data_IF_100526365126
#
_entry.id   IF_100526365126
#
_cell.length_a   1.000
_cell.length_b   1.000
_cell.length_c   1.000
_cell.angle_alpha   90.00
_cell.angle_beta   90.00
_cell.angle_gamma   90.00
#
_symmetry.space_group_name_H-M   'P 1'
#
loop_
_entity.id
_entity.type
_entity.pdbx_description
1 polymer ?
#
# COMPACT_ATOMS: atom_id res chain seq x y z
N UNK A 1 9.69 -19.08 -27.37
CA UNK A 1 8.68 -17.96 -27.80
C UNK A 1 7.71 -17.92 -26.40
N UNK A 2 6.96 -19.40 -26.15
CA UNK A 2 6.04 -19.27 -25.05
C UNK A 2 6.88 -18.57 -23.57
N UNK A 3 7.90 -19.31 -22.99
CA UNK A 3 9.01 -19.09 -21.88
C UNK A 3 8.72 -17.50 -22.26
N UNK A 4 9.18 -16.61 -23.36
CA UNK A 4 9.44 -15.55 -23.29
C UNK A 4 7.79 -14.54 -23.16
N UNK A 5 7.21 -14.97 -23.62
CA UNK A 5 5.67 -14.13 -23.28
C UNK A 5 5.18 -14.72 -21.42
N UNK A 6 5.82 -15.71 -21.13
CA UNK A 6 5.20 -15.80 -19.50
C UNK A 6 6.09 -14.74 -18.94
N UNK A 7 7.28 -14.93 -18.94
CA UNK A 7 8.58 -14.05 -18.36
C UNK A 7 7.80 -12.23 -18.64
N UNK A 8 7.53 -12.51 -19.88
CA UNK A 8 7.24 -10.69 -20.30
C UNK A 8 5.60 -10.43 -19.45
N UNK A 9 5.14 -11.07 -19.31
CA UNK A 9 3.80 -10.68 -18.74
C UNK A 9 3.51 -11.23 -17.02
N UNK A 10 4.24 -11.42 -16.33
CA UNK A 10 5.13 -12.27 -15.50
C UNK A 10 5.50 -10.71 -14.64
N UNK A 11 6.32 -10.48 -15.55
CA UNK A 11 7.05 -8.87 -15.43
C UNK A 11 6.22 -7.45 -15.17
N UNK A 12 5.16 -7.37 -16.28
CA UNK A 12 4.02 -6.86 -16.28
C UNK A 12 3.31 -6.95 -15.14
N UNK A 13 2.98 -7.65 -14.47
CA UNK A 13 2.31 -7.72 -13.51
C UNK A 13 3.07 -7.22 -12.15
N UNK A 14 4.11 -8.13 -11.93
CA UNK A 14 5.37 -7.13 -10.96
C UNK A 14 5.39 -5.75 -10.90
N UNK A 15 5.06 -4.84 -12.22
CA UNK A 15 5.61 -3.50 -12.06
C UNK A 15 4.68 -3.07 -11.99
N UNK A 16 3.39 -3.71 -12.09
CA UNK A 16 1.98 -2.75 -11.72
C UNK A 16 1.53 -2.98 -10.22
N UNK A 17 1.90 -4.05 -9.87
CA UNK A 17 1.80 -4.53 -8.13
C UNK A 17 2.77 -3.45 -7.77
N UNK A 18 3.67 -3.02 -7.84
CA UNK A 18 4.67 -1.96 -7.45
C UNK A 18 4.13 -0.46 -8.09
N UNK A 19 3.69 -0.23 -8.86
CA UNK A 19 2.61 0.91 -9.02
C UNK A 19 1.36 1.17 -8.36
N UNK A 20 0.98 0.38 -7.78
CA UNK A 20 -0.81 0.19 -6.80
C UNK A 20 0.15 0.46 -5.41
N UNK A 21 0.90 -0.48 -5.04
CA UNK A 21 1.98 0.05 -3.46
C UNK A 21 2.08 1.61 -3.73
N UNK A 22 3.01 2.20 -4.54
CA UNK A 22 3.06 3.37 -4.99
C UNK A 22 2.43 4.40 -4.67
N UNK A 23 1.03 4.02 -5.58
CA UNK A 23 -0.54 4.96 -5.61
C UNK A 23 -0.80 5.19 -4.48
N UNK A 24 -0.99 4.15 -3.18
CA UNK A 24 -1.47 3.96 -2.24
C UNK A 24 -0.78 4.45 -1.42
N UNK A 25 0.49 4.82 -0.76
CA UNK A 25 1.31 4.94 -0.18
C UNK A 25 1.61 6.81 -0.17
N UNK A 26 1.45 7.39 -1.48
CA UNK A 26 1.22 8.58 -2.48
C UNK A 26 0.08 9.18 -2.09
N UNK A 27 -1.54 8.82 -2.09
CA UNK A 27 -2.91 8.93 -1.39
C UNK A 27 -2.71 8.93 -0.01
N UNK A 28 -1.88 8.26 0.81
CA UNK A 28 -1.91 7.98 2.15
C UNK A 28 -1.30 9.15 2.79
N UNK A 29 -0.28 9.78 1.92
CA UNK A 29 0.67 10.98 2.54
C UNK A 29 -0.22 12.28 1.89
N UNK A 30 -1.34 12.00 0.92
CA UNK A 30 -2.17 13.48 0.26
C UNK A 30 -3.25 13.58 1.26
N UNK A 31 -3.69 12.50 2.00
CA UNK A 31 -4.70 12.58 2.79
C UNK A 31 -4.12 13.03 3.99
N UNK A 32 -3.21 12.43 4.54
CA UNK A 32 -2.34 13.41 5.45
C UNK A 32 -2.01 14.98 5.20
N UNK A 33 -1.88 15.53 4.26
CA UNK A 33 -1.92 16.93 4.05
C UNK A 33 -3.49 17.54 3.77
N UNK A 34 -3.73 16.58 3.64
CA UNK A 34 -5.65 17.48 3.34
C UNK A 34 -5.85 17.67 4.71
N UNK A 35 -5.42 16.41 5.56
CA UNK A 35 -5.75 16.90 7.05
C UNK A 35 -5.22 18.24 8.12
N UNK A 36 -3.62 18.81 7.62
CA UNK A 36 -3.14 19.70 7.90
C UNK A 36 -3.95 20.70 7.71
N UNK A 37 -4.35 21.21 5.98
CA UNK A 37 -5.01 21.74 5.35
C UNK A 37 -6.00 22.07 6.01
N UNK A 38 -7.16 21.04 6.04
CA UNK A 38 -8.37 21.46 6.93
C UNK A 38 -7.91 22.08 8.22
N UNK A 39 -6.94 21.95 9.44
CA UNK A 39 -6.44 22.62 10.58
C UNK A 39 -5.88 24.17 10.46
N UNK A 40 -5.46 24.19 9.56
CA UNK A 40 -4.86 25.53 8.81
C UNK A 40 -6.11 26.78 8.65
N UNK A 41 -7.07 26.02 7.75
CA UNK A 41 -8.59 26.69 7.74
C UNK A 41 -9.36 26.94 8.31
N UNK A 42 -9.32 25.77 9.74
CA UNK A 42 -9.88 26.17 10.78
C UNK A 42 -9.86 27.14 11.43
N UNK A 43 -8.01 26.97 11.57
CA UNK A 43 -7.22 28.17 12.56
C UNK A 43 -7.39 29.13 11.77
N UNK A 44 -8.23 30.11 10.55
CA UNK A 44 -7.90 31.42 9.79
C UNK A 44 -9.62 31.47 10.06
N UNK A 45 -10.50 30.54 9.69
CA UNK A 45 -12.14 30.78 9.76
C UNK A 45 -12.91 30.78 11.27
N UNK A 46 -11.94 29.71 12.13
CA UNK A 46 -12.13 30.15 13.47
C UNK A 46 -13.68 29.74 13.82
N UNK A 47 -13.92 28.41 12.90
CA UNK A 47 -15.28 27.54 12.77
C UNK A 47 -15.03 26.79 14.26
N UNK A 48 -16.31 26.41 14.23
CA UNK A 48 -16.72 25.34 16.05
C UNK A 48 -16.26 24.67 15.87
N UNK A 49 -15.72 23.52 16.50
CA UNK A 49 -15.71 22.17 16.36
C UNK A 49 -16.77 21.69 15.78
N UNK A 50 -18.48 21.64 15.81
CA UNK A 50 -19.19 20.55 15.35
C UNK A 50 -18.73 21.03 13.82
N UNK A 51 -18.36 21.92 13.13
CA UNK A 51 -18.16 22.51 12.03
C UNK A 51 -16.83 21.73 11.29
N UNK A 52 -16.04 21.96 11.97
CA UNK A 52 -14.79 20.99 11.38
C UNK A 52 -14.10 19.56 11.67
N UNK A 53 -15.13 18.65 13.14
CA UNK A 53 -14.63 17.62 13.09
C UNK A 53 -15.69 16.43 12.48
N UNK A 54 -16.60 16.71 11.50
CA UNK A 54 -17.59 16.02 11.06
C UNK A 54 -16.63 15.67 9.41
N UNK A 55 -15.54 16.69 8.90
CA UNK A 55 -14.72 16.56 7.86
C UNK A 55 -13.53 15.83 8.48
N UNK A 56 -13.22 16.22 9.47
CA UNK A 56 -11.91 15.01 9.86
C UNK A 56 -12.52 13.86 10.55
N UNK A 57 -13.43 13.49 10.91
CA UNK A 57 -13.95 12.02 11.53
C UNK A 57 -14.14 11.16 10.21
N UNK A 58 -14.36 11.90 8.94
CA UNK A 58 -14.37 11.47 8.05
C UNK A 58 -13.36 11.09 6.87
N UNK A 59 -12.39 11.92 7.29
CA UNK A 59 -10.97 12.03 6.59
C UNK A 59 -10.01 11.00 7.50
N UNK A 60 -10.26 10.65 8.99
CA UNK A 60 -9.88 9.50 9.83
C UNK A 60 -10.12 8.42 9.53
N UNK A 61 -11.74 8.08 8.60
CA UNK A 61 -11.88 7.05 8.26
C UNK A 61 -11.55 6.52 6.69
N UNK A 62 -11.29 7.30 6.39
CA UNK A 62 -11.00 7.35 4.73
C UNK A 62 -8.92 6.50 5.03
N UNK A 63 -8.43 7.78 5.93
CA UNK A 63 -6.73 6.80 6.01
C UNK A 63 -7.03 5.65 6.57
N UNK A 64 -7.71 5.34 7.94
CA UNK A 64 -7.76 4.14 8.25
C UNK A 64 -8.16 2.91 7.15
N UNK A 65 -9.10 3.22 6.49
CA UNK A 65 -9.57 2.52 4.85
C UNK A 65 -8.54 2.26 3.99
N UNK A 66 -7.64 3.02 3.90
CA UNK A 66 -6.55 3.12 2.64
C UNK A 66 -5.36 2.44 3.59
N UNK A 67 -5.31 2.47 4.52
CA UNK A 67 -3.67 1.80 5.52
C UNK A 67 -4.51 0.03 5.39
N UNK A 68 -6.14 -0.54 5.57
CA UNK A 68 -6.51 -1.51 5.51
C UNK A 68 -5.99 -1.98 4.10
N UNK A 69 -6.81 -1.29 3.23
CA UNK A 69 -6.40 -1.45 1.69
C UNK A 69 -4.78 -1.41 1.10
N UNK A 70 -3.76 -1.05 1.89
CA UNK A 70 -2.08 -0.78 1.81
C UNK A 70 -1.94 -2.70 2.43
N UNK A 71 -2.46 -2.70 3.45
CA UNK A 71 -2.18 -4.39 3.96
C UNK A 71 -2.93 -5.29 3.09
N UNK A 72 -4.01 -5.07 2.37
CA UNK A 72 -4.77 -6.26 1.55
C UNK A 72 -3.93 -6.71 0.28
N UNK A 73 -2.85 -4.87 -0.37
CA UNK A 73 -1.89 -4.81 -1.64
C UNK A 73 -0.97 -5.96 -0.79
N UNK A 74 -0.68 -5.60 0.07
CA UNK A 74 0.50 -6.81 0.99
C UNK A 74 0.49 -8.00 0.59
N UNK A 75 -0.76 -8.40 0.93
CA UNK A 75 -0.90 -9.45 1.12
C UNK A 75 -1.39 -10.09 -0.16
N UNK A 76 -1.65 -9.37 -1.71
CA UNK A 76 -1.84 -9.70 -2.95
C UNK A 76 -0.11 -9.92 -3.32
N UNK A 77 0.39 -8.71 -2.68
CA UNK A 77 2.01 -9.49 -3.22
C UNK A 77 2.32 -10.88 -2.83
N UNK A 78 2.15 -10.65 -2.08
CA UNK A 78 2.75 -11.85 -0.96
C UNK A 78 2.25 -13.48 -1.96
N UNK A 79 0.83 -13.37 -2.49
CA UNK A 79 0.34 -14.42 -2.82
C UNK A 79 0.24 -14.43 -3.95
N UNK A 80 0.95 -13.59 -4.96
CA UNK A 80 1.56 -13.57 -6.25
C UNK A 80 2.98 -14.52 -6.47
N UNK A 81 3.63 -13.75 -5.61
CA UNK A 81 5.27 -14.27 -5.16
C UNK A 81 4.98 -16.16 -4.86
N UNK A 82 4.10 -16.55 -4.10
CA UNK A 82 3.58 -17.69 -4.08
C UNK A 82 3.49 -18.43 -5.25
N UNK A 83 2.44 -17.77 -6.08
CA UNK A 83 1.67 -17.94 -7.49
C UNK A 83 2.88 -18.74 -8.34
N UNK A 84 4.05 -17.78 -8.53
CA UNK A 84 4.96 -17.24 -9.48
C UNK A 84 5.78 -18.45 -9.46
N UNK A 85 6.13 -19.49 -7.89
CA UNK A 85 6.71 -20.02 -7.36
C UNK A 85 6.26 -21.41 -7.96
N UNK A 86 4.89 -21.35 -8.45
CA UNK A 86 4.04 -22.72 -9.36
C UNK A 86 3.85 -22.70 -10.63
N UNK A 87 4.81 -21.24 -11.16
CA UNK A 87 4.91 -21.22 -12.63
C UNK A 87 5.69 -21.80 -13.12
N UNK A 88 5.85 -22.89 -14.04
CA UNK A 88 7.23 -23.24 -14.97
C UNK A 88 7.84 -22.18 -15.61
N UNK A 89 9.19 -22.14 -15.31
CA UNK A 89 10.07 -20.89 -15.95
C UNK A 89 10.12 -19.46 -15.36
N UNK A 90 9.32 -19.48 -14.13
CA UNK A 90 9.46 -18.39 -12.86
C UNK A 90 9.67 -18.45 -11.81
N UNK A 91 10.40 -19.86 -11.44
CA UNK A 91 10.63 -20.29 -9.88
C UNK A 91 12.10 -19.05 -9.41
N UNK A 92 12.91 -19.07 -10.12
CA UNK A 92 14.11 -18.75 -10.32
C UNK A 92 14.26 -17.17 -10.47
N UNK A 93 13.14 -16.53 -10.97
CA UNK A 93 13.14 -15.03 -11.39
C UNK A 93 13.19 -14.32 -10.50
N UNK A 94 13.46 -13.39 -10.10
CA UNK A 94 13.51 -12.35 -8.85
C UNK A 94 12.93 -11.11 -9.37
N UNK A 95 12.10 -10.14 -9.25
CA UNK A 95 11.94 -8.64 -9.54
C UNK A 95 11.34 -7.98 -8.28
N UNK A 96 12.42 -8.03 -7.15
CA UNK A 96 12.22 -7.66 -6.24
C UNK A 96 11.39 -7.96 -4.94
N UNK A 97 11.09 -9.02 -5.09
CA UNK A 97 9.57 -10.10 -4.42
C UNK A 97 9.89 -10.24 -2.90
N UNK A 98 11.35 -9.94 -2.30
CA UNK A 98 11.67 -9.74 -0.68
C UNK A 98 11.39 -8.47 -0.70
N UNK A 99 11.57 -7.38 -1.21
CA UNK A 99 12.56 -6.59 -0.84
C UNK A 99 11.08 -5.28 -1.00
N UNK A 100 10.02 -5.17 -1.15
CA UNK A 100 9.47 -4.12 -1.05
C UNK A 100 8.20 -4.35 -0.26
N UNK A 101 7.61 -5.50 0.17
CA UNK A 101 6.98 -6.12 0.99
C UNK A 101 7.66 -6.67 2.30
N UNK A 102 7.36 -5.64 3.59
CA UNK A 102 8.10 -6.70 4.99
C UNK A 102 7.51 -7.43 4.55
N UNK A 103 8.06 -9.04 4.97
CA UNK A 103 7.48 -10.04 5.39
C UNK A 103 6.49 -9.80 6.32
N UNK A 104 5.23 -10.24 6.52
CA UNK A 104 4.24 -10.46 7.62
C UNK A 104 4.76 -11.40 8.70
N UNK A 105 6.25 -10.71 9.24
CA UNK A 105 6.66 -11.67 10.21
C UNK A 105 6.20 -12.01 11.20
N UNK A 106 4.49 -12.38 11.23
CA UNK A 106 3.71 -12.73 11.94
C UNK A 106 4.59 -12.49 13.65
N UNK A 107 4.16 -10.99 14.22
CA UNK A 107 4.45 -11.24 15.29
C UNK A 107 5.99 -11.11 16.21
N UNK A 108 7.03 -10.84 14.83
CA UNK A 108 8.12 -11.12 15.62
C UNK A 108 8.83 -9.92 15.71
N UNK A 109 7.95 -8.35 16.06
CA UNK A 109 8.73 -7.89 16.88
C UNK A 109 9.34 -8.31 18.11
N UNK A 110 10.52 -8.65 17.34
CA UNK A 110 11.18 -9.56 18.71
C UNK A 110 12.30 -7.65 19.27
N UNK A 111 11.71 -7.47 19.97
CA UNK A 111 12.35 -6.27 20.54
C UNK A 111 13.50 -7.20 21.74
N UNK A 112 14.90 -7.14 20.78
CA UNK A 112 15.82 -7.48 21.45
C UNK A 112 16.45 -6.21 22.61
N UNK A 113 15.90 -6.31 23.86
CA UNK A 113 16.19 -5.84 24.92
C UNK A 113 17.58 -6.31 25.07
#
# INVERSE_FOLDING_TARGET
MRKQMIENAAFEVATQVRAVEDGIDAVIAEAAELQARIMRAHSVCRAGVGTVNPPLEQLAAAISGLIQTRCAIVACHSALVDAKGKVAGLRETSWGDGDDCPEDTKGQLRIVA
#
